data_IF_610869868715
#
_entry.id   IF_610869868715
#
_cell.length_a   1.000
_cell.length_b   1.000
_cell.length_c   1.000
_cell.angle_alpha   90.00
_cell.angle_beta   90.00
_cell.angle_gamma   90.00
#
_symmetry.space_group_name_H-M   'P 1'
#
loop_
_entity.id
_entity.type
_entity.pdbx_description
1 polymer ?
#
# COMPACT_ATOMS: atom_id res chain seq x y z
N UNK A 1 4.13 -27.66 30.41
CA UNK A 1 3.98 -26.97 29.61
C UNK A 1 5.32 -25.81 28.85
N UNK A 2 6.37 -26.13 28.38
CA UNK A 2 7.56 -25.28 28.37
C UNK A 2 7.72 -23.99 27.41
N UNK A 3 7.34 -23.32 28.56
CA UNK A 3 7.34 -21.60 27.97
C UNK A 3 8.72 -21.33 26.89
N UNK A 4 8.79 -21.82 25.89
CA UNK A 4 10.16 -21.32 25.17
C UNK A 4 9.57 -19.82 25.04
N UNK A 5 10.18 -19.18 26.02
CA UNK A 5 10.37 -17.84 25.78
C UNK A 5 10.65 -17.46 24.52
N UNK A 6 9.39 -17.28 23.60
CA UNK A 6 9.55 -16.18 22.80
C UNK A 6 9.76 -14.95 22.71
N UNK A 7 11.23 -14.77 22.44
CA UNK A 7 11.71 -13.28 21.87
C UNK A 7 11.51 -12.83 20.92
N UNK A 8 10.27 -12.74 20.58
CA UNK A 8 10.09 -11.80 19.66
C UNK A 8 9.87 -10.72 19.44
N UNK A 9 10.35 -10.43 18.27
CA UNK A 9 11.08 -8.71 18.31
C UNK A 9 9.82 -7.97 18.68
N UNK A 10 10.06 -6.55 19.10
CA UNK A 10 8.40 -5.66 19.60
C UNK A 10 8.87 -4.60 19.15
N UNK A 11 7.75 -3.56 18.49
CA UNK A 11 8.26 -1.96 18.29
C UNK A 11 8.96 -1.40 20.56
N UNK A 12 9.59 0.03 19.98
CA UNK A 12 9.91 0.48 21.39
C UNK A 12 8.49 1.37 21.70
N UNK A 13 7.23 1.23 21.19
CA UNK A 13 6.25 1.89 21.92
C UNK A 13 4.93 2.29 20.59
N UNK A 14 4.06 2.99 20.77
CA UNK A 14 2.86 3.03 20.16
C UNK A 14 3.80 4.01 18.71
N UNK A 15 4.24 5.28 19.22
CA UNK A 15 5.15 6.23 17.52
C UNK A 15 5.60 4.80 16.69
N UNK A 16 6.36 3.63 17.40
CA UNK A 16 7.20 3.29 16.05
C UNK A 16 6.12 2.04 15.86
N UNK A 17 5.71 1.92 16.41
CA UNK A 17 3.81 1.06 15.44
C UNK A 17 3.48 1.71 14.65
N UNK A 18 3.14 3.16 14.98
CA UNK A 18 1.94 4.14 14.20
C UNK A 18 3.09 4.49 12.73
N UNK A 19 4.47 4.65 12.74
CA UNK A 19 5.20 5.52 11.75
C UNK A 19 5.46 4.19 10.78
N UNK A 20 5.56 2.84 11.19
CA UNK A 20 5.49 1.70 10.93
C UNK A 20 4.18 1.75 10.05
N UNK A 21 3.35 0.78 10.45
CA UNK A 21 1.87 1.09 10.24
C UNK A 21 1.40 2.12 9.29
N UNK A 22 1.69 3.29 9.14
CA UNK A 22 2.05 4.43 8.37
C UNK A 22 2.59 4.27 7.04
N UNK A 23 3.84 3.97 7.31
CA UNK A 23 4.53 3.70 6.02
C UNK A 23 4.85 2.36 5.20
N UNK A 24 3.90 1.37 6.03
CA UNK A 24 3.04 0.19 5.29
C UNK A 24 2.29 0.61 4.17
N UNK A 25 1.18 1.74 4.82
CA UNK A 25 0.06 2.26 4.13
C UNK A 25 0.59 3.16 3.39
N UNK A 26 1.47 3.93 3.69
CA UNK A 26 1.31 4.98 2.66
C UNK A 26 2.75 4.86 1.85
N UNK A 27 1.79 4.30 0.24
CA UNK A 27 2.67 3.64 -0.89
C UNK A 27 2.44 4.48 -1.85
N UNK A 28 3.11 3.28 -3.05
CA UNK A 28 2.87 3.94 -4.13
C UNK A 28 0.92 4.14 -4.53
N UNK A 29 0.15 3.83 -4.41
CA UNK A 29 -1.04 3.53 -4.02
C UNK A 29 -1.65 5.12 -3.63
N UNK A 30 -0.98 5.21 -2.88
CA UNK A 30 -1.50 7.07 -2.18
C UNK A 30 -0.73 7.64 -3.26
N UNK A 31 0.25 7.41 -3.67
CA UNK A 31 0.82 8.89 -4.55
C UNK A 31 0.08 8.59 -6.23
N UNK A 32 0.19 7.83 -6.93
CA UNK A 32 -0.54 7.57 -8.17
C UNK A 32 -1.83 7.19 -8.58
N UNK A 33 -2.51 5.96 -7.79
CA UNK A 33 -3.55 5.60 -8.02
C UNK A 33 -4.67 6.15 -7.12
N UNK A 34 -4.62 6.60 -6.36
CA UNK A 34 -5.50 7.70 -5.47
C UNK A 34 -5.65 8.73 -6.56
N UNK A 35 -4.89 9.40 -6.87
CA UNK A 35 -5.31 10.91 -7.92
C UNK A 35 -5.65 10.53 -8.93
N UNK A 36 -5.43 9.69 -9.92
CA UNK A 36 -5.86 9.16 -10.86
C UNK A 36 -7.63 9.06 -10.64
N UNK A 37 -7.85 8.12 -9.89
CA UNK A 37 -8.62 7.60 -9.29
C UNK A 37 -10.24 8.83 -8.72
N UNK A 38 -9.22 9.61 -8.14
CA UNK A 38 -10.10 10.95 -7.79
C UNK A 38 -10.30 11.61 -8.82
N UNK A 39 -9.59 11.84 -9.80
CA UNK A 39 -9.79 12.96 -10.66
C UNK A 39 -10.74 11.89 -11.64
N UNK A 40 -10.50 10.50 -12.07
CA UNK A 40 -11.64 10.11 -12.69
C UNK A 40 -12.99 9.49 -12.15
N UNK A 41 -12.87 9.90 -11.01
CA UNK A 41 -14.50 9.48 -10.39
C UNK A 41 -15.38 10.39 -9.58
N UNK A 42 -15.10 11.82 -10.22
CA UNK A 42 -16.00 12.85 -9.70
C UNK A 42 -15.22 13.64 -8.22
N UNK A 43 -13.98 13.41 -8.38
CA UNK A 43 -12.62 14.45 -7.28
C UNK A 43 -13.37 14.61 -6.51
N UNK A 44 -14.21 15.66 -5.80
CA UNK A 44 -14.22 15.82 -4.21
C UNK A 44 -15.42 14.83 -3.90
N UNK A 45 -16.50 14.52 -4.81
CA UNK A 45 -17.31 13.46 -4.50
C UNK A 45 -16.67 11.54 -3.57
N UNK A 46 -15.23 11.80 -4.45
CA UNK A 46 -14.67 10.13 -4.34
C UNK A 46 -14.08 10.49 -3.39
N UNK A 47 -13.32 12.08 -2.95
CA UNK A 47 -12.29 12.03 -2.06
C UNK A 47 -13.98 11.80 -0.12
N UNK A 48 -14.55 12.58 -0.50
CA UNK A 48 -15.57 12.25 0.63
C UNK A 48 -16.53 10.83 0.55
N UNK A 49 -16.51 10.26 0.06
CA UNK A 49 -16.53 8.59 0.10
C UNK A 49 -15.41 7.64 0.49
N UNK A 50 -14.36 8.44 -0.12
CA UNK A 50 -13.32 7.40 0.45
C UNK A 50 -13.05 7.66 1.81
N UNK A 51 -13.25 9.23 2.23
CA UNK A 51 -12.97 9.48 3.66
C UNK A 51 -13.50 8.96 4.63
N UNK A 52 -15.28 8.19 4.10
CA UNK A 52 -16.58 7.85 5.17
C UNK A 52 -15.71 6.06 5.05
N UNK A 53 -15.27 5.63 3.59
CA UNK A 53 -15.12 4.21 3.77
C UNK A 53 -13.24 4.20 5.03
N UNK A 54 -13.04 4.65 4.84
CA UNK A 54 -11.40 5.24 5.46
C UNK A 54 -12.10 4.99 7.25
N UNK A 55 -12.70 5.74 7.67
CA UNK A 55 -13.05 5.84 8.82
C UNK A 55 -14.20 4.80 9.30
N UNK A 56 -14.98 3.85 8.21
CA UNK A 56 -15.79 3.08 8.84
C UNK A 56 -14.87 1.51 8.67
N UNK A 57 -14.82 1.32 7.32
CA UNK A 57 -14.33 -0.41 6.87
C UNK A 57 -13.15 -0.34 7.09
N UNK A 58 -11.98 0.79 6.77
CA UNK A 58 -10.35 0.85 7.01
C UNK A 58 -10.43 0.62 8.47
N UNK A 59 -10.89 1.52 9.32
CA UNK A 59 -10.56 1.32 10.37
C UNK A 59 -11.19 0.27 11.12
N UNK A 60 -12.17 -0.46 10.82
CA UNK A 60 -12.79 -1.94 11.34
C UNK A 60 -11.30 -3.16 10.84
N UNK A 61 -10.97 -3.21 9.69
CA UNK A 61 -10.22 -4.04 9.42
C UNK A 61 -8.67 -3.29 9.70
N UNK A 62 -8.57 -2.64 10.06
CA UNK A 62 -6.87 -2.29 10.95
C UNK A 62 -6.72 -2.38 12.07
N UNK A 63 -8.17 -2.83 13.05
CA UNK A 63 -8.74 -3.28 14.52
C UNK A 63 -8.60 -4.26 14.61
N UNK A 64 -9.34 -5.03 13.96
CA UNK A 64 -9.28 -6.54 13.48
C UNK A 64 -7.64 -7.34 13.39
N UNK A 65 -7.21 -7.11 11.82
CA UNK A 65 -5.82 -7.25 12.19
C UNK A 65 -4.90 -6.80 13.00
N UNK A 66 -4.32 -5.84 13.33
CA UNK A 66 -3.84 -5.56 14.53
C UNK A 66 -4.06 -6.46 15.60
N UNK A 67 -5.60 -6.58 16.59
CA UNK A 67 -5.84 -7.11 17.24
C UNK A 67 -5.88 -8.78 17.59
N UNK A 68 -5.97 -9.40 16.45
CA UNK A 68 -5.54 -10.63 15.73
C UNK A 68 -3.92 -11.20 16.09
N UNK A 69 -3.24 -9.83 15.52
CA UNK A 69 -1.35 -10.07 16.03
C UNK A 69 -0.88 -10.14 17.13
N UNK A 70 -1.47 -8.74 17.93
CA UNK A 70 -1.37 -8.58 18.75
C UNK A 70 -2.09 -10.20 19.98
N UNK A 71 -3.13 -10.52 20.00
CA UNK A 71 -4.07 -11.30 20.74
C UNK A 71 -2.97 -13.08 20.89
N UNK A 72 -2.60 -12.75 19.66
CA UNK A 72 -1.54 -14.38 19.10
C UNK A 72 -0.40 -13.88 19.45
N UNK A 73 0.21 -13.36 18.89
CA UNK A 73 1.97 -12.92 19.14
C UNK A 73 2.63 -13.50 17.84
N UNK A 74 1.90 -13.76 16.99
CA UNK A 74 2.32 -14.80 15.47
C UNK A 74 2.15 -13.98 14.59
N UNK A 75 2.66 -14.04 13.08
CA UNK A 75 2.05 -14.49 11.88
C UNK A 75 1.29 -14.57 11.17
N UNK A 76 0.91 -14.37 10.12
CA UNK A 76 -0.68 -14.53 9.78
C UNK A 76 -1.36 -16.00 9.68
N UNK A 77 -0.32 -17.12 9.17
CA UNK A 77 -0.80 -18.56 9.47
C UNK A 77 -0.76 -18.99 10.64
N UNK A 78 0.20 -18.53 11.69
CA UNK A 78 -0.11 -18.90 13.08
C UNK A 78 -1.02 -18.71 13.94
N UNK A 79 -1.18 -16.89 13.32
CA UNK A 79 -2.61 -16.00 13.80
C UNK A 79 -3.69 -17.19 13.76
N UNK A 80 -4.14 -17.58 12.73
CA UNK A 80 -5.32 -18.31 11.93
C UNK A 80 -5.46 -19.41 12.99
N UNK A 81 -3.91 -20.35 12.78
CA UNK A 81 -4.07 -22.05 13.62
C UNK A 81 -4.07 -21.40 14.71
N UNK A 82 -3.77 -20.20 15.41
CA UNK A 82 -4.41 -20.39 17.39
C UNK A 82 -6.01 -20.56 17.71
N UNK A 83 -6.54 -20.38 16.78
CA UNK A 83 -8.10 -20.37 16.83
C UNK A 83 -8.55 -21.49 16.31
N UNK A 84 -7.90 -22.88 15.44
CA UNK A 84 -8.06 -24.41 14.90
C UNK A 84 -7.25 -24.37 13.80
N UNK A 85 -7.21 -25.87 13.68
CA UNK A 85 -6.52 -26.48 12.24
C UNK A 85 -7.60 -26.92 11.57
N UNK A 86 -8.75 -26.42 11.01
CA UNK A 86 -9.67 -26.65 10.20
C UNK A 86 -9.15 -26.08 8.78
N UNK A 87 -9.36 -26.83 7.26
CA UNK A 87 -8.98 -26.60 6.29
C UNK A 87 -9.62 -25.23 6.09
N UNK A 88 -10.33 -24.69 6.39
CA UNK A 88 -10.49 -22.77 5.95
C UNK A 88 -9.69 -21.94 6.47
N UNK A 89 -9.35 -22.27 7.85
CA UNK A 89 -8.64 -21.66 8.89
C UNK A 89 -7.33 -21.43 8.52
N UNK A 90 -6.85 -22.78 7.90
CA UNK A 90 -5.19 -23.04 7.25
C UNK A 90 -5.47 -22.09 6.04
N UNK A 91 -6.11 -22.36 5.41
CA UNK A 91 -6.51 -21.61 4.01
C UNK A 91 -6.23 -19.81 4.18
N UNK A 92 -7.02 -19.56 5.18
CA UNK A 92 -7.32 -17.92 5.69
C UNK A 92 -5.70 -17.42 6.32
N UNK A 93 -5.02 -18.39 6.97
CA UNK A 93 -3.90 -18.27 7.23
C UNK A 93 -2.63 -17.63 6.20
N UNK A 94 -2.78 -18.96 5.02
CA UNK A 94 -1.87 -18.73 3.91
C UNK A 94 -1.97 -17.75 3.05
N UNK A 95 -3.26 -17.87 2.74
CA UNK A 95 -3.85 -16.77 1.53
C UNK A 95 -3.24 -15.16 2.14
N UNK A 96 -2.88 -14.63 3.28
CA UNK A 96 -3.03 -13.23 4.10
C UNK A 96 -1.08 -13.44 3.76
N UNK A 97 -0.40 -14.53 4.32
CA UNK A 97 1.02 -14.97 4.35
C UNK A 97 1.10 -15.10 2.68
N UNK A 98 0.79 -15.42 1.94
CA UNK A 98 1.30 -15.59 0.30
C UNK A 98 1.30 -14.18 -0.25
N UNK A 99 0.27 -13.19 -0.03
CA UNK A 99 0.18 -12.10 -0.18
C UNK A 99 1.22 -11.22 -0.65
N UNK A 100 1.67 -11.00 0.54
CA UNK A 100 3.02 -9.84 0.61
C UNK A 100 4.39 -10.31 -0.07
N UNK A 101 4.48 -11.90 -0.02
CA UNK A 101 5.22 -12.54 -0.68
C UNK A 101 5.04 -12.52 -2.28
N UNK A 102 3.83 -12.90 -3.09
CA UNK A 102 3.94 -12.17 -4.11
C UNK A 102 4.29 -10.30 -4.74
N UNK A 103 3.45 -9.44 -3.74
CA UNK A 103 3.60 -8.07 -4.00
C UNK A 103 4.84 -7.59 -3.60
N UNK A 104 5.91 -8.33 -3.02
CA UNK A 104 7.22 -7.52 -2.86
C UNK A 104 7.89 -7.80 -4.20
N UNK A 105 7.89 -8.77 -4.95
CA UNK A 105 8.64 -9.03 -6.13
C UNK A 105 8.46 -7.81 -7.07
N UNK A 106 7.11 -7.88 -7.65
CA UNK A 106 6.88 -6.75 -8.27
C UNK A 106 7.05 -5.25 -8.08
N UNK A 107 6.43 -5.24 -6.79
CA UNK A 107 6.80 -3.88 -6.41
C UNK A 107 8.12 -3.38 -6.16
N UNK A 108 8.89 -4.23 -5.82
CA UNK A 108 10.51 -3.45 -6.19
C UNK A 108 10.87 -3.31 -7.42
N UNK A 109 10.54 -4.22 -8.64
CA UNK A 109 10.60 -3.30 -9.90
C UNK A 109 9.74 -2.25 -10.09
N UNK A 110 9.05 -1.70 -9.72
CA UNK A 110 8.44 0.28 -9.54
C UNK A 110 9.24 0.53 -8.92
N UNK A 111 9.61 0.25 -7.60
CA UNK A 111 10.89 0.84 -6.50
C UNK A 111 12.23 0.97 -7.38
N UNK A 112 12.54 0.02 -8.08
CA UNK A 112 13.53 0.16 -9.31
C UNK A 112 13.60 1.19 -10.24
N UNK A 113 12.43 1.35 -10.78
CA UNK A 113 11.90 2.74 -11.94
C UNK A 113 12.13 4.14 -11.59
N UNK A 114 11.56 3.98 -9.66
CA UNK A 114 11.64 5.40 -9.14
C UNK A 114 12.88 5.82 -9.02
N UNK A 115 14.30 4.60 -8.58
CA UNK A 115 15.74 4.97 -8.98
C UNK A 115 15.97 5.40 -9.22
N UNK A 116 15.73 5.31 -10.95
CA UNK A 116 16.12 5.14 -12.40
C UNK A 116 15.82 6.91 -12.65
N UNK A 117 14.83 7.34 -12.21
CA UNK A 117 13.92 8.39 -12.22
C UNK A 117 14.42 9.72 -11.50
N UNK A 118 14.50 8.94 -9.86
CA UNK A 118 15.43 10.30 -8.93
C UNK A 118 16.63 10.61 -9.87
N UNK A 119 17.22 9.64 -10.03
CA UNK A 119 18.69 9.60 -10.75
C UNK A 119 19.09 10.45 -11.86
N UNK A 120 18.16 10.59 -12.91
CA UNK A 120 18.15 11.01 -14.08
C UNK A 120 17.99 12.34 -13.82
N UNK A 121 17.07 13.09 -12.73
CA UNK A 121 16.50 14.29 -11.94
C UNK A 121 17.75 14.59 -11.47
N UNK A 122 18.37 13.93 -10.57
CA UNK A 122 19.93 14.37 -10.32
C UNK A 122 21.13 15.13 -11.06
N UNK A 123 20.95 14.05 -11.91
CA UNK A 123 21.78 14.12 -13.17
C UNK A 123 21.56 15.41 -13.93
N UNK A 124 20.49 16.16 -14.05
CA UNK A 124 19.77 17.28 -15.00
C UNK A 124 18.92 17.07 -16.00
N UNK A 125 18.98 15.74 -16.46
CA UNK A 125 18.18 14.95 -17.45
C UNK A 125 16.95 14.70 -17.47
N UNK A 126 16.31 15.87 -16.50
CA UNK A 126 14.92 15.59 -16.43
C UNK A 126 14.29 16.17 -17.51
N UNK A 127 14.45 16.77 -18.86
CA UNK A 127 13.96 16.89 -19.36
C UNK A 127 13.71 15.79 -20.85
N UNK A 128 14.57 14.36 -20.66
CA UNK A 128 14.75 13.69 -21.22
C UNK A 128 13.56 12.44 -20.55
N UNK A 129 13.38 12.60 -19.32
CA UNK A 129 12.40 12.12 -18.88
C UNK A 129 10.78 12.38 -19.50
N UNK A 130 10.62 13.64 -20.02
CA UNK A 130 9.27 14.06 -20.55
C UNK A 130 9.28 13.79 -21.90
N UNK A 131 10.34 13.12 -22.72
CA UNK A 131 10.11 12.98 -24.06
C UNK A 131 9.27 11.49 -23.96
N UNK A 132 8.42 11.64 -25.57
CA UNK A 132 7.45 10.72 -25.85
C UNK A 132 8.16 8.61 -26.11
N UNK A 133 8.35 8.11 -25.22
CA UNK A 133 8.66 6.76 -25.73
C UNK A 133 9.61 6.62 -24.40
N UNK A 134 10.17 7.47 -23.97
CA UNK A 134 11.54 7.37 -22.65
C UNK A 134 10.81 6.18 -21.61
N UNK A 135 9.94 6.17 -21.07
CA UNK A 135 9.33 4.97 -19.95
C UNK A 135 9.41 4.05 -21.02
N UNK A 136 8.42 3.83 -22.06
CA UNK A 136 8.92 2.34 -23.16
C UNK A 136 9.73 1.75 -23.03
N UNK A 137 11.08 2.93 -23.66
CA UNK A 137 12.06 2.31 -24.00
C UNK A 137 13.07 2.03 -22.79
N UNK A 138 13.09 2.92 -21.79
CA UNK A 138 13.74 2.08 -20.53
C UNK A 138 12.89 0.42 -19.92
N UNK A 139 12.02 0.93 -19.93
CA UNK A 139 11.27 -0.46 -19.05
C UNK A 139 11.32 -1.70 -20.04
N UNK A 140 11.44 -1.71 -21.52
CA UNK A 140 12.02 -2.92 -22.46
C UNK A 140 13.78 -2.79 -22.59
N UNK A 141 14.45 -1.85 -21.46
CA UNK A 141 16.10 -2.41 -21.86
C UNK A 141 15.93 -3.23 -20.59
N UNK A 142 15.94 -4.55 -20.35
CA UNK A 142 16.11 -5.74 -19.51
C UNK A 142 17.33 -5.17 -18.99
N UNK A 143 18.45 -4.73 -19.10
CA UNK A 143 19.62 -4.97 -18.64
C UNK A 143 19.75 -3.80 -17.59
N UNK A 144 19.22 -2.34 -17.98
CA UNK A 144 18.53 -1.14 -17.35
C UNK A 144 18.02 -1.59 -15.69
N UNK A 145 16.92 -1.95 -16.26
CA UNK A 145 15.63 -2.39 -15.51
C UNK A 145 15.88 -3.50 -14.77
N UNK A 146 17.06 -4.30 -14.81
CA UNK A 146 16.90 -5.32 -13.94
C UNK A 146 17.78 -4.88 -12.77
N UNK A 147 18.73 -3.90 -13.07
CA UNK A 147 20.07 -3.35 -12.33
C UNK A 147 19.41 -2.73 -11.34
N UNK A 148 18.39 -1.47 -11.56
CA UNK A 148 17.63 -0.51 -10.64
C UNK A 148 16.94 -1.65 -9.48
N UNK A 149 15.72 -2.74 -10.49
CA UNK A 149 15.02 -3.46 -9.40
C UNK A 149 15.72 -4.17 -8.29
N UNK A 150 16.86 -4.65 -8.56
CA UNK A 150 18.19 -5.59 -7.43
C UNK A 150 18.53 -4.39 -6.83
N UNK A 151 19.12 -3.31 -7.35
CA UNK A 151 19.61 -2.34 -6.21
C UNK A 151 18.32 -1.80 -5.25
N UNK A 152 16.99 -1.69 -5.57
CA UNK A 152 16.34 -1.29 -4.85
C UNK A 152 15.46 -2.66 -3.82
N UNK A 153 15.94 -4.20 -4.69
CA UNK A 153 16.02 -5.29 -3.49
C UNK A 153 16.69 -4.87 -2.50
N UNK A 154 17.78 -4.80 -2.89
CA UNK A 154 19.23 -4.97 -1.47
C UNK A 154 19.01 -3.49 -0.70
N UNK A 155 18.85 -2.85 -1.25
CA UNK A 155 18.32 -1.53 -0.04
C UNK A 155 17.43 -2.20 1.15
N UNK A 156 15.87 -2.82 0.23
CA UNK A 156 15.27 -3.42 1.38
C UNK A 156 15.17 -4.35 2.15
N UNK A 157 16.04 -5.38 1.27
CA UNK A 157 16.65 -6.38 2.35
C UNK A 157 17.67 -5.93 3.71
N UNK A 158 18.70 -5.40 2.86
CA UNK A 158 19.35 -4.37 4.10
C UNK A 158 18.89 -3.93 5.31
N UNK A 159 17.75 -3.06 5.15
CA UNK A 159 17.07 -2.59 6.34
C UNK A 159 16.22 -4.12 7.30
N UNK A 160 15.83 -5.18 6.50
CA UNK A 160 15.50 -6.15 7.15
C UNK A 160 16.16 -6.99 8.06
N UNK A 161 17.57 -6.82 7.23
CA UNK A 161 18.53 -7.75 7.77
C UNK A 161 18.83 -6.85 9.42
N UNK A 162 18.59 -5.66 9.24
CA UNK A 162 19.02 -4.44 10.94
C UNK A 162 17.86 -5.35 12.04
N UNK A 163 16.64 -6.11 11.59
CA UNK A 163 15.72 -5.96 12.35
C UNK A 163 14.58 -5.38 12.82
N UNK A 164 13.41 -5.40 13.53
CA UNK A 164 12.16 -5.00 13.15
C UNK A 164 12.26 -3.65 14.25
N UNK A 165 13.41 -3.90 15.17
CA UNK A 165 13.53 -2.15 16.07
C UNK A 165 14.78 -0.93 15.30
N UNK A 166 15.69 -2.06 15.00
CA UNK A 166 16.90 -1.13 14.56
C UNK A 166 16.62 -0.97 12.86
N UNK A 167 16.31 -1.77 11.71
CA UNK A 167 15.69 -1.83 10.50
C UNK A 167 14.50 -1.01 10.85
N UNK A 168 13.26 -1.71 10.49
CA UNK A 168 11.75 -1.27 10.20
C UNK A 168 11.46 -0.23 10.88
N UNK A 169 11.65 -0.45 11.95
CA UNK A 169 11.04 0.81 12.72
C UNK A 169 12.18 2.22 12.98
N UNK A 170 13.42 1.82 12.84
CA UNK A 170 14.30 3.38 12.59
C UNK A 170 14.09 4.30 11.37
N UNK A 171 14.06 3.18 10.55
CA UNK A 171 13.62 3.72 8.87
C UNK A 171 11.85 4.34 8.92
N UNK A 172 11.49 3.97 9.32
CA UNK A 172 10.24 4.27 9.57
C UNK A 172 9.92 5.56 9.96
N UNK A 173 10.51 5.08 11.15
CA UNK A 173 10.62 7.12 11.75
C UNK A 173 11.55 8.11 11.45
N UNK A 174 12.26 7.80 10.30
CA UNK A 174 13.24 8.77 9.70
C UNK A 174 12.31 9.42 8.78
N UNK A 175 12.20 8.10 7.68
CA UNK A 175 11.32 8.50 6.24
C UNK A 175 10.00 8.88 6.57
N UNK A 176 9.10 8.48 7.26
CA UNK A 176 7.52 9.26 7.49
C UNK A 176 7.72 11.08 7.54
N UNK A 177 8.51 11.56 8.40
CA UNK A 177 8.54 12.50 9.14
C UNK A 177 8.90 13.34 7.56
N UNK A 178 9.79 13.44 7.22
CA UNK A 178 10.81 14.04 5.55
C UNK A 178 9.65 13.64 4.85
N UNK A 179 9.06 12.47 4.23
CA UNK A 179 7.54 12.07 3.29
C UNK A 179 7.01 13.34 3.56
N UNK A 180 5.81 13.58 5.03
CA UNK A 180 5.18 14.42 4.69
C UNK A 180 5.60 15.91 4.77
N UNK A 181 7.07 16.07 5.06
CA UNK A 181 7.29 17.71 4.97
C UNK A 181 7.52 18.01 2.99
N UNK A 182 7.99 16.80 2.31
CA UNK A 182 8.23 16.61 0.55
C UNK A 182 6.71 16.83 0.95
N UNK A 183 5.58 16.04 0.76
CA UNK A 183 4.42 15.95 0.70
C UNK A 183 3.62 17.68 0.73
N UNK A 184 4.20 18.30 1.70
CA UNK A 184 3.58 19.70 1.99
C UNK A 184 4.32 20.58 1.09
N UNK A 185 5.39 20.64 0.90
CA UNK A 185 6.03 21.45 -0.12
C UNK A 185 5.53 21.12 -1.50
N UNK A 186 5.57 19.99 -1.73
CA UNK A 186 5.14 19.81 -3.30
C UNK A 186 3.89 20.18 -3.75
N UNK A 187 3.01 19.82 -2.85
CA UNK A 187 1.67 20.22 -2.76
C UNK A 187 1.62 21.93 -2.97
N UNK A 188 2.28 22.48 -1.73
CA UNK A 188 1.75 24.13 -2.13
C UNK A 188 2.16 24.66 -3.21
N UNK A 189 3.55 24.20 -3.69
CA UNK A 189 3.99 24.63 -5.47
C UNK A 189 3.15 24.21 -6.12
N UNK A 190 2.47 23.22 -5.92
CA UNK A 190 1.46 23.01 -7.56
C UNK A 190 0.19 23.43 -6.85
N UNK A 191 -0.52 23.85 -6.11
CA UNK A 191 -1.56 24.48 -6.04
C UNK A 191 -1.48 26.28 -6.43
N UNK A 192 -0.16 26.81 -5.82
CA UNK A 192 0.19 27.99 -6.49
C UNK A 192 0.57 28.06 -7.31
N UNK A 193 0.56 27.15 -8.53
CA UNK A 193 0.58 27.50 -10.12
C UNK A 193 -0.55 28.16 -11.00
N UNK A 194 -0.60 28.95 -11.77
CA UNK A 194 -1.70 29.75 -12.43
C UNK A 194 -2.54 28.40 -13.34
N UNK A 195 -3.61 28.30 -13.08
CA UNK A 195 -4.89 27.83 -13.45
C UNK A 195 -4.68 26.38 -12.99
N UNK A 196 -4.09 26.16 -11.65
CA UNK A 196 -4.49 25.20 -10.72
C UNK A 196 -5.78 24.97 -9.66
N UNK A 197 -6.16 26.68 -9.27
CA UNK A 197 -7.32 26.51 -8.78
C UNK A 197 -8.43 25.74 -8.81
N UNK A 198 -8.71 25.87 -10.63
CA UNK A 198 -10.17 25.04 -11.25
C UNK A 198 -9.53 23.34 -10.53
N UNK A 199 -8.07 22.75 -10.60
CA UNK A 199 -8.24 21.33 -9.91
C UNK A 199 -8.53 21.17 -8.76
N UNK A 200 -7.65 22.07 -7.66
CA UNK A 200 -7.89 22.19 -5.88
C UNK A 200 -9.63 22.28 -6.16
N UNK A 201 -10.01 22.98 -6.76
CA UNK A 201 -12.04 23.49 -6.78
C UNK A 201 -12.67 22.27 -7.05
N UNK A 202 -12.06 20.92 -7.90
CA UNK A 202 -12.10 19.99 -8.42
C UNK A 202 -12.21 18.59 -7.74
N UNK A 203 -11.08 18.83 -6.94
CA UNK A 203 -10.87 17.80 -5.57
C UNK A 203 -11.24 17.64 -4.35
N UNK A 204 -11.55 19.05 -4.14
CA UNK A 204 -11.68 19.41 -2.71
C UNK A 204 -13.55 19.39 -2.61
N UNK A 205 -13.83 20.10 -3.79
CA UNK A 205 -15.51 20.47 -3.24
C UNK A 205 -16.38 18.88 -3.66
N UNK A 206 -16.93 18.42 -3.09
CA UNK A 206 -17.97 17.52 -3.35
C UNK A 206 -19.06 17.78 -4.55
N UNK A 207 -19.27 17.24 -5.26
CA UNK A 207 -20.31 17.94 -6.24
C UNK A 207 -21.21 16.19 -6.72
N UNK A 208 -22.02 16.61 -6.30
CA UNK A 208 -23.48 15.27 -6.63
C UNK A 208 -23.71 15.11 -8.12
N UNK A 209 -23.39 15.81 -8.64
CA UNK A 209 -23.58 15.23 -10.08
C UNK A 209 -22.56 15.08 -10.83
N UNK A 210 -21.68 14.53 -9.77
CA UNK A 210 -20.39 13.72 -10.62
C UNK A 210 -20.34 12.22 -10.02
N UNK A 211 -21.61 12.00 -8.82
CA UNK A 211 -21.19 10.61 -8.46
C UNK A 211 -21.92 9.75 -9.31
N UNK A 212 -21.13 8.09 -9.31
CA UNK A 212 -21.98 7.36 -9.93
C UNK A 212 -21.47 6.26 -8.53
N UNK A 213 -22.37 5.06 -9.02
CA UNK A 213 -22.33 3.80 -7.96
C UNK A 213 -20.31 3.13 -8.57
N UNK A 214 -19.81 3.48 -9.75
CA UNK A 214 -18.65 3.23 -9.52
C UNK A 214 -17.94 4.41 -8.97
N UNK A 215 -17.82 5.71 -8.57
CA UNK A 215 -17.25 6.22 -7.82
C UNK A 215 -17.35 5.14 -5.92
N UNK A 216 -18.28 4.69 -5.80
CA UNK A 216 -18.20 3.90 -4.27
C UNK A 216 -17.21 2.88 -4.46
N UNK A 217 -17.43 1.83 -5.63
CA UNK A 217 -16.50 0.08 -5.72
C UNK A 217 -14.94 0.88 -6.11
N UNK A 218 -14.80 2.26 -6.79
CA UNK A 218 -13.23 2.14 -6.98
C UNK A 218 -13.09 2.99 -5.65
N UNK A 219 -13.57 3.76 -5.04
CA UNK A 219 -13.20 4.14 -3.57
C UNK A 219 -13.13 2.86 -2.56
N UNK A 220 -13.75 2.22 -2.59
CA UNK A 220 -13.73 0.82 -1.70
C UNK A 220 -12.44 0.14 -2.03
N UNK A 221 -12.52 -0.20 -3.23
CA UNK A 221 -11.14 -0.47 -3.83
C UNK A 221 -9.91 0.18 -3.52
N UNK A 222 -9.57 1.29 -3.78
CA UNK A 222 -8.74 2.00 -3.29
C UNK A 222 -8.28 2.46 -1.83
N UNK A 223 -9.08 2.51 -0.79
CA UNK A 223 -9.19 2.51 0.10
C UNK A 223 -8.50 1.35 1.20
N UNK A 224 -8.89 0.16 0.29
CA UNK A 224 -8.32 -1.47 0.72
C UNK A 224 -6.90 -1.57 0.19
N UNK A 225 -6.49 -1.23 -0.74
CA UNK A 225 -5.45 -1.26 -1.12
C UNK A 225 -4.19 -0.07 -0.25
N UNK A 226 -4.95 1.25 0.04
CA UNK A 226 -3.86 2.15 0.35
C UNK A 226 -3.43 1.97 1.61
N UNK A 227 -4.95 1.21 2.79
CA UNK A 227 -4.61 0.95 3.95
C UNK A 227 -3.43 -0.68 4.37
N UNK A 228 -3.43 -1.10 3.26
CA UNK A 228 -2.51 -2.42 3.64
C UNK A 228 -3.43 -3.73 3.99
N UNK A 229 -5.15 -3.18 3.67
CA UNK A 229 -5.36 -4.29 4.54
C UNK A 229 -5.50 -5.21 3.73
N UNK A 230 -5.58 -6.86 4.56
CA UNK A 230 -5.43 -7.99 3.94
C UNK A 230 -4.25 -8.40 3.40
N UNK A 231 -3.28 -8.02 3.47
CA UNK A 231 -1.48 -8.10 3.09
C UNK A 231 -1.16 -8.81 4.35
N UNK A 232 -1.81 -9.60 5.43
CA UNK A 232 -0.95 -9.76 6.48
C UNK A 232 0.10 -9.03 7.41
N UNK A 233 0.35 -7.78 6.78
CA UNK A 233 0.93 -6.43 7.52
C UNK A 233 0.76 -6.80 8.49
N UNK A 234 -0.57 -6.15 9.02
CA UNK A 234 -1.03 -5.41 9.90
C UNK A 234 -1.10 -6.74 11.30
N UNK A 235 -1.11 -7.80 10.50
CA UNK A 235 -1.40 -9.21 11.45
C UNK A 235 -0.04 -9.25 12.21
N UNK A 236 1.56 -9.53 11.11
CA UNK A 236 2.50 -9.46 11.70
C UNK A 236 2.94 -8.10 12.31
N UNK A 237 2.87 -6.61 12.13
CA UNK A 237 3.14 -5.66 13.14
C UNK A 237 2.34 -5.61 14.10
N UNK A 238 0.66 -6.40 14.39
CA UNK A 238 0.19 -6.25 15.48
C UNK A 238 1.15 -7.25 16.30
N UNK A 239 1.41 -8.38 16.01
CA UNK A 239 2.22 -9.02 16.90
C UNK A 239 3.38 -8.69 17.49
N UNK A 240 4.07 -7.96 17.38
CA UNK A 240 4.95 -7.05 17.46
C UNK A 240 4.04 -5.70 18.67
N UNK A 241 3.66 -5.69 18.86
CA UNK A 241 2.95 -4.39 19.53
C UNK A 241 2.88 -5.41 20.82
N UNK A 242 2.94 -4.33 21.85
CA UNK A 242 3.35 -4.29 23.31
C UNK A 242 1.52 -4.52 23.76
N UNK A 243 1.13 -5.21 24.81
CA UNK A 243 0.19 -5.32 25.21
C UNK A 243 -0.32 -3.78 25.84
N UNK A 244 0.27 -3.03 26.66
CA UNK A 244 -0.25 -2.23 27.06
C UNK A 244 -0.12 -0.93 26.26
N UNK A 245 -0.02 -0.86 24.90
CA UNK A 245 0.16 0.06 23.22
C UNK A 245 -1.69 0.02 23.24
N UNK A 246 -2.36 1.11 23.29
CA UNK A 246 -3.61 1.38 22.99
C UNK A 246 -3.95 0.91 21.21
N UNK A 247 -4.05 0.02 20.88
CA UNK A 247 -4.87 -0.45 19.41
C UNK A 247 -5.81 0.48 18.61
N UNK A 248 -6.96 1.32 19.60
CA UNK A 248 -7.62 1.74 18.76
C UNK A 248 -7.33 3.61 18.58
N UNK A 249 -6.44 3.71 19.48
CA UNK A 249 -5.71 5.42 19.48
C UNK A 249 -4.57 5.62 18.53
N UNK A 250 -3.58 3.88 18.02
CA UNK A 250 -3.10 3.84 16.90
C UNK A 250 -3.08 3.44 15.86
N UNK A 251 -4.16 3.01 15.71
CA UNK A 251 -5.01 2.60 14.27
C UNK A 251 -5.86 4.04 13.71
N UNK A 252 -6.32 5.10 14.83
CA UNK A 252 -6.39 5.96 14.22
C UNK A 252 -5.60 7.04 14.09
N UNK A 253 -4.28 7.11 14.37
CA UNK A 253 -3.25 7.39 13.83
C UNK A 253 -2.51 7.26 12.47
N UNK A 254 -2.91 5.90 12.10
CA UNK A 254 -2.72 5.46 10.71
C UNK A 254 -3.03 5.72 10.05
N UNK A 255 -4.89 5.81 10.42
CA UNK A 255 -5.80 6.24 9.27
C UNK A 255 -5.59 7.62 9.10
N UNK A 256 -5.58 8.58 9.71
CA UNK A 256 -5.05 9.82 9.91
C UNK A 256 -3.94 10.27 8.80
N UNK A 257 -2.59 9.10 9.07
CA UNK A 257 -1.31 9.54 7.99
C UNK A 257 -1.73 9.03 6.80
N UNK A 258 -2.32 8.17 6.67
CA UNK A 258 -2.63 7.59 5.42
C UNK A 258 -3.57 8.78 4.59
N UNK A 259 -4.91 9.05 4.95
CA UNK A 259 -5.83 9.73 4.63
C UNK A 259 -5.86 11.37 4.30
N UNK A 260 -4.73 11.91 5.29
CA UNK A 260 -3.59 13.07 5.03
C UNK A 260 -2.78 12.81 3.58
N UNK A 261 -1.90 12.12 3.73
CA UNK A 261 -0.85 11.68 2.42
C UNK A 261 -1.63 11.30 1.10
N UNK A 262 -3.01 10.84 1.31
CA UNK A 262 -3.68 10.59 0.12
C UNK A 262 -4.06 12.01 -1.00
N UNK A 263 -4.52 12.91 0.57
CA UNK A 263 -5.25 14.16 0.25
C UNK A 263 -4.01 14.64 -0.17
N UNK A 264 -3.03 15.05 0.60
CA UNK A 264 -1.67 15.33 -0.37
C UNK A 264 -1.30 15.31 -1.61
N UNK A 265 -1.26 13.72 -1.80
CA UNK A 265 -0.67 13.50 -3.28
C UNK A 265 -1.78 13.95 -4.31
N UNK A 266 -3.43 14.20 -4.01
CA UNK A 266 -4.59 14.82 -4.61
C UNK A 266 -4.06 15.76 -4.94
N UNK A 267 -3.63 16.83 -4.10
CA UNK A 267 -3.05 18.17 -4.26
C UNK A 267 -1.72 18.10 -4.82
N UNK A 268 -0.79 17.46 -4.82
CA UNK A 268 0.21 17.57 -5.56
C UNK A 268 -0.17 17.31 -6.97
N UNK A 269 -0.76 16.70 -7.17
CA UNK A 269 -1.06 15.45 -8.82
C UNK A 269 -1.86 16.50 -9.70
N UNK A 270 -3.41 16.85 -8.81
CA UNK A 270 -4.44 17.53 -9.90
C UNK A 270 -4.31 18.84 -10.04
N UNK A 271 -4.01 19.81 -9.55
CA UNK A 271 -3.79 20.86 -9.64
C UNK A 271 -2.53 21.14 -10.25
N UNK A 272 -1.66 20.46 -10.49
CA UNK A 272 -0.34 20.46 -11.08
C UNK A 272 -0.70 19.89 -12.60
N UNK A 273 -1.52 18.67 -12.72
CA UNK A 273 -1.77 18.50 -14.28
C UNK A 273 -3.18 19.16 -15.05
N UNK A 274 -4.03 19.71 -14.41
CA UNK A 274 -5.14 20.64 -14.63
C UNK A 274 -4.96 22.14 -14.98
N UNK A 275 -3.45 22.69 -14.18
CA UNK A 275 -2.75 23.82 -14.81
C UNK A 275 -2.43 23.64 -16.01
N UNK A 276 -0.74 22.42 -16.48
CA UNK A 276 -0.99 22.19 -17.50
C UNK A 276 -1.82 21.78 -18.80
N UNK A 277 -2.84 20.99 -18.74
CA UNK A 277 -4.08 20.36 -19.13
C UNK A 277 -5.05 21.49 -19.98
N UNK A 278 -5.17 22.72 -19.11
CA UNK A 278 -6.46 23.32 -19.22
C UNK A 278 -7.76 23.21 -18.56
N UNK A 279 -7.33 22.30 -17.51
CA UNK A 279 -8.70 21.97 -16.73
C UNK A 279 -9.38 20.39 -17.01
N UNK A 280 -8.72 19.71 -18.36
CA UNK A 280 -9.00 18.25 -18.35
C UNK A 280 -8.39 17.00 -17.56
N UNK A 281 -9.35 16.59 -16.56
CA UNK A 281 -8.78 15.37 -15.99
C UNK A 281 -8.96 14.04 -16.62
N UNK A 282 -9.23 14.18 -17.83
CA UNK A 282 -8.94 12.64 -18.85
C UNK A 282 -7.52 12.85 -19.44
N UNK A 283 -6.72 13.65 -18.96
CA UNK A 283 -5.53 13.89 -19.08
C UNK A 283 -4.52 12.99 -18.26
N UNK A 284 -5.39 12.51 -16.45
CA UNK A 284 -4.67 12.03 -16.27
C UNK A 284 -4.88 10.11 -16.19
N UNK A 285 -3.20 10.12 -16.95
CA UNK A 285 -3.18 8.15 -17.37
C UNK A 285 -3.34 7.29 -15.69
N UNK A 286 -3.80 6.22 -16.53
CA UNK A 286 -3.79 5.32 -15.14
C UNK A 286 -2.35 4.86 -14.68
N UNK A 287 -2.25 4.43 -13.72
CA UNK A 287 -0.82 3.15 -13.35
C UNK A 287 0.15 3.92 -13.46
N UNK A 288 1.00 3.54 -13.56
CA UNK A 288 2.81 3.84 -13.55
C UNK A 288 3.04 4.83 -14.87
N UNK A 289 1.87 4.96 -16.12
CA UNK A 289 2.21 5.86 -16.78
C UNK A 289 1.80 7.54 -16.11
N UNK A 290 1.02 7.93 -15.39
CA UNK A 290 0.59 8.78 -14.71
C UNK A 290 1.93 9.28 -13.89
N UNK A 291 2.79 8.29 -13.35
CA UNK A 291 3.81 8.83 -12.38
C UNK A 291 4.72 8.71 -13.55
N UNK A 292 5.53 8.13 -14.77
CA UNK A 292 6.34 7.66 -15.40
C UNK A 292 6.04 8.39 -16.29
N UNK A 293 5.33 9.20 -16.92
CA UNK A 293 5.22 10.04 -18.32
C UNK A 293 4.12 11.02 -18.38
N UNK A 294 3.29 11.25 -17.08
CA UNK A 294 2.34 12.02 -17.27
C UNK A 294 3.46 13.56 -16.30
N UNK A 295 3.63 13.14 -15.40
CA UNK A 295 4.62 13.98 -14.60
C UNK A 295 5.86 14.54 -14.61
N UNK A 296 6.57 13.70 -15.57
CA UNK A 296 7.95 14.44 -15.97
C UNK A 296 7.25 15.78 -17.02
N UNK A 297 6.30 15.16 -18.01
CA UNK A 297 5.95 16.21 -18.90
C UNK A 297 5.35 17.87 -18.34
N UNK A 298 4.55 17.45 -17.11
CA UNK A 298 4.20 18.81 -16.15
C UNK A 298 5.27 19.25 -15.58
N UNK A 299 6.20 18.53 -15.13
CA UNK A 299 7.24 19.47 -14.65
C UNK A 299 8.21 20.15 -15.89
N UNK A 300 8.73 19.51 -16.58
CA UNK A 300 9.43 19.87 -17.68
C UNK A 300 8.67 21.21 -18.20
N UNK A 301 7.31 21.75 -18.03
CA UNK A 301 6.63 22.93 -18.64
C UNK A 301 6.63 23.90 -17.13
N UNK A 302 7.10 23.38 -16.04
CA UNK A 302 6.93 24.27 -14.95
C UNK A 302 8.56 24.96 -14.80
N UNK A 303 8.15 26.09 -14.02
CA UNK A 303 9.30 26.72 -13.24
C UNK A 303 10.13 25.66 -12.15
N UNK A 304 11.27 25.48 -11.87
CA UNK A 304 12.01 25.13 -10.80
C UNK A 304 11.33 23.42 -11.31
N UNK A 305 11.34 22.72 -12.39
CA UNK A 305 10.96 21.43 -12.39
C UNK A 305 11.29 20.62 -12.78
N UNK A 306 12.98 20.49 -12.55
CA UNK A 306 14.19 19.48 -12.56
C UNK A 306 14.17 19.24 -10.75
N UNK A 307 13.96 20.61 -9.96
CA UNK A 307 13.88 20.49 -8.46
C UNK A 307 13.10 20.17 -7.67
N UNK A 308 11.75 20.39 -8.36
CA UNK A 308 10.50 19.79 -8.09
C UNK A 308 10.36 18.27 -8.38
N UNK A 309 11.21 17.59 -9.16
CA UNK A 309 11.24 16.46 -9.67
C UNK A 309 12.12 15.77 -9.01
N UNK A 310 13.23 16.19 -8.16
CA UNK A 310 14.18 15.56 -7.36
C UNK A 310 13.30 15.66 -6.50
N UNK A 311 12.91 16.61 -5.61
CA UNK A 311 11.75 16.17 -4.73
C UNK A 311 10.78 15.10 -4.77
N UNK A 312 9.85 15.10 -5.87
CA UNK A 312 8.72 14.34 -5.71
C UNK A 312 9.08 12.74 -5.80
N UNK A 313 10.65 12.52 -6.47
CA UNK A 313 10.74 11.28 -7.08
C UNK A 313 11.80 10.44 -5.53
N UNK A 314 11.84 11.37 -4.76
CA UNK A 314 12.36 11.64 -3.23
C UNK A 314 11.31 10.80 -2.60
N UNK A 315 10.17 11.90 -2.57
CA UNK A 315 9.08 11.28 -1.75
C UNK A 315 8.42 10.24 -2.14
N UNK A 316 8.66 9.47 -3.14
CA UNK A 316 8.05 8.32 -3.88
C UNK A 316 8.62 7.52 -3.23
N UNK A 317 10.14 7.73 -3.51
CA UNK A 317 11.47 6.48 -2.89
C UNK A 317 10.68 6.36 -1.42
N UNK A 318 11.20 7.27 -0.40
CA UNK A 318 10.56 7.11 0.44
C UNK A 318 9.19 6.48 0.66
N UNK A 319 8.24 6.22 0.38
CA UNK A 319 7.09 5.70 0.20
C UNK A 319 7.11 4.68 -0.53
N UNK A 320 7.87 3.92 -1.56
CA UNK A 320 8.14 2.86 -1.80
C UNK A 320 8.73 1.49 -0.79
N UNK A 321 10.20 2.21 -0.20
CA UNK A 321 11.28 1.63 0.78
C UNK A 321 10.09 1.19 1.73
N UNK A 322 9.43 2.14 2.20
CA UNK A 322 8.29 1.99 3.80
C UNK A 322 7.55 0.57 3.87
N UNK A 323 7.24 0.75 2.26
CA UNK A 323 5.80 -0.01 2.09
C UNK A 323 6.52 -1.52 1.44
N UNK A 324 7.78 -1.10 1.03
CA UNK A 324 8.20 -3.18 0.71
C UNK A 324 9.23 -3.37 1.86
N UNK A 325 9.21 -2.44 2.79
CA UNK A 325 10.08 -3.06 4.06
C UNK A 325 9.09 -3.94 5.16
N UNK A 326 7.75 -3.10 4.65
CA UNK A 326 6.71 -4.03 5.89
C UNK A 326 5.95 -5.23 4.57
N UNK A 327 6.29 -5.30 3.69
CA UNK A 327 5.68 -6.30 2.90
C UNK A 327 7.17 -7.72 3.19
N UNK A 328 8.09 -7.26 3.35
CA UNK A 328 9.15 -8.24 2.98
C UNK A 328 9.15 -8.96 4.76
N UNK A 329 9.42 -7.97 5.62
CA UNK A 329 9.25 -7.95 7.00
C UNK A 329 7.59 -9.12 7.14
N UNK A 330 6.46 -9.00 6.93
CA UNK A 330 5.66 -9.97 6.47
C UNK A 330 5.64 -11.19 6.23
N UNK A 331 6.75 -11.01 5.10
CA UNK A 331 7.10 -12.48 4.49
C UNK A 331 8.38 -13.10 5.02
N UNK A 332 9.20 -12.28 5.84
CA UNK A 332 10.59 -12.92 7.16
C UNK A 332 9.42 -13.38 8.09
N UNK A 333 8.82 -12.82 8.74
CA UNK A 333 7.86 -13.15 10.01
C UNK A 333 7.14 -14.43 10.02
N UNK A 334 6.51 -14.55 8.20
CA UNK A 334 6.01 -15.82 8.17
C UNK A 334 6.95 -17.20 8.33
N UNK A 335 8.06 -16.91 7.64
CA UNK A 335 8.85 -17.98 7.28
C UNK A 335 9.83 -18.43 8.80
N UNK A 336 9.61 -17.29 9.68
CA UNK A 336 10.69 -17.62 10.78
C UNK A 336 9.69 -18.44 11.96
N UNK A 337 8.13 -17.99 11.89
CA UNK A 337 6.98 -18.99 12.53
C UNK A 337 6.75 -20.11 11.80
N UNK A 338 6.67 -20.47 10.82
CA UNK A 338 6.41 -21.76 10.22
C UNK A 338 7.39 -22.54 9.89
N UNK A 339 8.67 -22.16 9.89
CA UNK A 339 9.77 -22.89 9.02
C UNK A 339 11.08 -23.11 10.65
N UNK A 340 10.21 -22.11 12.06
CA UNK A 340 11.03 -22.47 12.89
C UNK A 340 12.24 -21.77 12.66
N UNK A 341 13.07 -20.77 11.48
CA UNK A 341 14.03 -20.31 10.85
C UNK A 341 14.59 -19.47 11.61
N UNK A 342 15.65 -18.89 11.61
CA UNK A 342 16.32 -18.05 12.37
C UNK A 342 15.87 -16.59 10.69
N UNK A 343 15.94 -15.51 11.68
CA UNK A 343 15.64 -14.43 10.49
C UNK A 343 16.70 -14.00 9.70
N UNK A 344 18.01 -14.46 9.40
CA UNK A 344 18.80 -14.60 8.59
C UNK A 344 18.35 -15.05 7.65
N UNK A 345 18.33 -16.67 7.71
CA UNK A 345 17.65 -17.60 6.63
C UNK A 345 16.93 -17.22 6.11
N UNK A 346 15.42 -16.67 6.79
CA UNK A 346 14.51 -16.04 6.19
C UNK A 346 14.31 -15.32 5.58
N UNK A 347 15.49 -14.21 5.93
CA UNK A 347 15.91 -13.00 5.13
C UNK A 347 16.09 -13.37 3.59
N UNK A 348 17.18 -14.49 3.69
CA UNK A 348 17.76 -14.84 2.35
C UNK A 348 16.89 -15.62 1.61
N UNK A 349 15.87 -16.57 2.04
CA UNK A 349 14.83 -16.90 1.05
C UNK A 349 13.80 -15.90 0.44
N UNK A 350 13.61 -14.86 1.60
CA UNK A 350 12.27 -14.16 0.68
C UNK A 350 13.18 -13.20 -0.41
N UNK A 351 14.82 -13.00 -0.33
CA UNK A 351 15.52 -12.55 -1.00
C UNK A 351 15.28 -13.22 -2.71
N UNK A 352 15.57 -14.33 -2.60
CA UNK A 352 16.07 -15.17 -3.16
C UNK A 352 14.33 -15.67 -4.38
N UNK A 353 13.21 -15.67 -3.34
CA UNK A 353 11.66 -14.99 -4.01
C UNK A 353 11.94 -14.18 -4.92
N UNK A 354 12.14 -13.02 -3.68
CA UNK A 354 12.31 -11.35 -4.99
C UNK A 354 12.77 -11.62 -5.33
N UNK A 355 14.09 -11.44 -5.92
CA UNK A 355 15.01 -11.21 -7.12
C UNK A 355 14.36 -12.89 -8.27
N UNK A 356 13.62 -13.60 -7.99
CA UNK A 356 13.02 -14.83 -8.97
C UNK A 356 11.89 -14.00 -9.40
N UNK A 357 11.25 -13.99 -9.10
CA UNK A 357 9.47 -13.44 -9.16
C UNK A 357 9.54 -11.82 -9.69
N UNK A 358 10.48 -11.10 -9.24
CA UNK A 358 10.80 -10.08 -9.68
C UNK A 358 11.22 -10.01 -11.02
N UNK A 359 11.97 -11.00 -11.03
CA UNK A 359 13.06 -10.71 -12.86
C UNK A 359 11.91 -10.95 -13.28
N UNK A 360 11.02 -11.66 -13.42
CA UNK A 360 9.89 -12.39 -14.18
C UNK A 360 9.28 -11.16 -14.33
N UNK A 361 8.72 -10.39 -13.63
CA UNK A 361 7.94 -8.98 -14.02
C UNK A 361 9.15 -7.82 -14.51
N UNK A 362 10.25 -7.60 -14.04
CA UNK A 362 11.35 -6.51 -14.44
C UNK A 362 11.62 -6.72 -16.25
N UNK A 363 11.63 -8.11 -16.59
CA UNK A 363 12.12 -8.17 -17.67
C UNK A 363 10.89 -8.57 -18.61
N UNK A 364 9.60 -8.51 -18.03
CA UNK A 364 8.49 -8.76 -18.83
C UNK A 364 7.62 -7.90 -19.74
N UNK A 365 8.54 -6.74 -19.75
CA UNK A 365 8.21 -5.79 -21.06
C UNK A 365 9.25 -5.11 -21.94
N UNK A 366 10.67 -6.61 -21.90
CA UNK A 366 11.40 -6.75 -22.54
C UNK A 366 11.42 -7.98 -23.19
N UNK A 367 12.85 -8.33 -22.93
CA UNK A 367 13.27 -9.74 -23.37
C UNK A 367 12.15 -10.72 -22.91
N UNK A 368 11.46 -11.03 -21.79
CA UNK A 368 10.15 -11.95 -21.86
C UNK A 368 8.70 -11.14 -21.80
N UNK A 369 8.58 -9.78 -23.01
CA UNK A 369 7.70 -9.43 -23.26
C UNK A 369 6.36 -10.26 -24.22
N UNK A 370 6.95 -11.40 -25.34
CA UNK A 370 5.75 -12.46 -25.72
C UNK A 370 5.28 -13.33 -24.38
N UNK A 371 6.12 -13.38 -23.12
CA UNK A 371 5.31 -14.49 -22.33
C UNK A 371 4.18 -13.52 -22.09
N UNK A 372 3.08 -13.98 -22.01
CA UNK A 372 1.94 -13.56 -21.17
C UNK A 372 0.74 -14.32 -20.46
N UNK A 373 0.94 -14.27 -19.50
CA UNK A 373 -0.49 -14.85 -18.86
C UNK A 373 -1.74 -14.33 -18.34
N UNK A 374 -2.97 -14.90 -19.29
CA UNK A 374 -4.39 -14.32 -19.16
C UNK A 374 -4.13 -13.36 -19.95
N UNK A 375 -3.54 -13.00 -21.10
CA UNK A 375 -3.04 -11.86 -21.55
C UNK A 375 -2.42 -10.79 -21.14
N UNK A 376 -2.53 -10.62 -19.97
CA UNK A 376 -0.93 -9.99 -18.90
C UNK A 376 0.24 -9.95 -18.89
N UNK A 377 1.30 -8.69 -18.82
CA UNK A 377 2.65 -9.20 -18.86
C UNK A 377 2.53 -9.71 -17.30
N UNK A 378 3.71 -10.02 -16.65
CA UNK A 378 3.85 -10.81 -15.49
C UNK A 378 3.74 -9.99 -13.89
N UNK A 379 3.83 -8.35 -14.31
CA UNK A 379 3.74 -7.48 -13.53
C UNK A 379 2.17 -7.15 -13.42
N UNK A 380 1.51 -7.07 -14.75
CA UNK A 380 0.03 -6.48 -14.52
C UNK A 380 -0.49 -8.32 -14.01
N UNK A 381 -0.06 -8.95 -14.43
CA UNK A 381 -0.75 -10.56 -13.51
C UNK A 381 -0.96 -10.71 -12.07
N UNK A 382 0.52 -10.09 -11.38
CA UNK A 382 1.24 -10.48 -10.41
C UNK A 382 0.26 -9.13 -9.58
N UNK A 383 -0.17 -8.48 -10.11
CA UNK A 383 -0.82 -7.33 -9.32
C UNK A 383 -2.41 -7.51 -9.40
N UNK A 384 -2.83 -7.97 -10.72
CA UNK A 384 -4.39 -8.77 -10.93
C UNK A 384 -4.61 -9.55 -9.76
N UNK A 385 -3.64 -10.58 -9.55
CA UNK A 385 -3.84 -12.09 -8.87
C UNK A 385 -3.81 -11.73 -7.42
N UNK A 386 -2.66 -10.47 -6.97
CA UNK A 386 -2.85 -10.51 -5.29
C UNK A 386 -3.91 -9.40 -4.97
N UNK A 387 -4.38 -8.32 -5.73
CA UNK A 387 -4.61 -7.11 -5.28
C UNK A 387 -6.26 -7.52 -5.82
N UNK A 388 -6.53 -7.71 -6.84
CA UNK A 388 -8.09 -8.39 -7.59
C UNK A 388 -9.06 -9.03 -6.79
N UNK A 389 -7.81 -10.53 -6.53
CA UNK A 389 -8.67 -11.95 -5.81
C UNK A 389 -8.25 -11.92 -4.41
N UNK A 390 -6.88 -12.30 -4.64
CA UNK A 390 -6.27 -12.69 -3.14
C UNK A 390 -6.87 -11.80 -1.91
N UNK A 391 -6.56 -10.36 -1.86
CA UNK A 391 -7.02 -9.48 -1.15
C UNK A 391 -8.00 -9.36 -0.78
N UNK A 392 -9.16 -9.05 -1.88
CA UNK A 392 -10.21 -9.85 -1.03
C UNK A 392 -10.88 -10.57 -0.56
N UNK A 393 -10.74 -12.35 -0.80
CA UNK A 393 -10.58 -13.09 -0.02
C UNK A 393 -10.23 -13.11 1.42
N UNK A 394 -8.56 -12.90 1.24
CA UNK A 394 -8.21 -12.88 2.54
C UNK A 394 -8.76 -12.06 3.34
N UNK A 395 -9.35 -10.88 3.30
CA UNK A 395 -10.11 -9.80 4.38
C UNK A 395 -11.30 -10.29 4.14
N UNK A 396 -12.06 -10.95 3.57
CA UNK A 396 -13.67 -11.98 3.74
C UNK A 396 -12.74 -13.09 5.08
N UNK A 397 -12.05 -13.56 4.93
CA UNK A 397 -12.01 -15.09 5.98
C UNK A 397 -11.46 -14.37 6.98
N UNK A 398 -10.32 -13.23 7.24
CA UNK A 398 -10.14 -12.59 8.17
C UNK A 398 -11.21 -12.15 9.08
N UNK A 399 -12.43 -11.38 8.04
CA UNK A 399 -13.75 -10.86 8.91
C UNK A 399 -14.55 -12.23 9.28
N UNK A 400 -14.68 -13.20 9.00
CA UNK A 400 -15.48 -14.07 9.09
C UNK A 400 -14.89 -14.91 10.02
N UNK A 401 -13.12 -15.13 10.56
CA UNK A 401 -12.63 -15.50 12.10
C UNK A 401 -12.87 -14.75 12.89
N UNK A 402 -12.96 -13.57 12.49
CA UNK A 402 -13.05 -12.33 13.74
C UNK A 402 -14.24 -12.75 13.67
N UNK A 403 -15.37 -12.55 13.57
CA UNK A 403 -17.01 -12.43 13.55
C UNK A 403 -17.67 -13.78 13.96
N UNK A 404 -16.99 -14.63 13.51
CA UNK A 404 -17.61 -16.17 13.63
C UNK A 404 -16.91 -17.62 14.96
N UNK A 405 -15.31 -17.01 14.58
CA UNK A 405 -14.47 -17.96 15.50
C UNK A 405 -14.37 -16.89 16.64
N UNK A 406 -13.59 -16.15 16.33
CA UNK A 406 -13.19 -15.39 17.72
C UNK A 406 -14.50 -14.76 19.19
N UNK A 407 -15.69 -14.28 18.05
CA UNK A 407 -16.30 -13.55 18.83
C UNK A 407 -15.64 -12.36 19.16
N UNK A 408 -16.84 -11.06 19.58
CA UNK A 408 -16.84 -9.95 19.35
C UNK A 408 -16.01 -9.62 20.91
N UNK A 409 -16.54 -10.12 21.86
CA UNK A 409 -15.91 -10.08 23.36
C UNK A 409 -14.46 -10.42 23.87
N UNK A 410 -13.84 -11.43 22.76
CA UNK A 410 -12.74 -11.37 23.20
C UNK A 410 -12.01 -10.41 22.11
N UNK A 411 -12.48 -10.00 20.89
CA UNK A 411 -11.69 -8.73 20.64
C UNK A 411 -11.88 -7.50 21.26
N UNK A 412 -13.07 -7.36 22.04
CA UNK A 412 -13.23 -6.17 22.80
C UNK A 412 -12.29 -6.24 24.18
N UNK A 413 -12.17 -7.57 24.26
CA UNK A 413 -10.96 -8.17 25.80
C UNK A 413 -9.64 -7.59 24.99
N UNK A 414 -9.44 -8.10 24.02
CA UNK A 414 -8.08 -7.36 23.67
C UNK A 414 -7.72 -6.11 23.29
N UNK A 415 -8.57 -5.46 22.59
CA UNK A 415 -8.84 -3.78 22.13
C UNK A 415 -8.55 -2.99 24.01
N UNK A 416 -9.13 -3.91 24.94
CA UNK A 416 -8.85 -2.92 25.95
C UNK A 416 -7.80 -3.22 26.69
N UNK A 417 -7.51 -3.92 26.23
CA UNK A 417 -5.52 -4.05 26.79
C UNK A 417 -5.26 -2.71 26.78
N UNK A 418 -4.72 -1.72 27.40
CA UNK A 418 -4.04 -0.29 26.84
C UNK A 418 -5.20 0.76 26.92
N UNK A 419 -6.04 0.46 26.57
CA UNK A 419 -7.71 1.27 26.78
C UNK A 419 -8.53 1.60 27.78
N UNK A 420 -9.24 2.26 28.32
CA UNK A 420 -10.26 2.08 29.14
C UNK A 420 -11.44 2.14 28.93
N UNK A 421 -11.53 2.58 27.36
CA UNK A 421 -12.93 2.44 26.51
C UNK A 421 -12.74 1.73 25.10
N UNK A 422 -13.66 0.76 24.26
CA UNK A 422 -13.60 0.77 22.73
C UNK A 422 -14.72 1.82 22.21
N UNK A 423 -14.27 2.30 21.96
CA UNK A 423 -15.01 4.00 21.68
C UNK A 423 -15.93 3.61 20.46
N UNK A 424 -15.52 3.05 19.20
CA UNK A 424 -16.38 2.94 18.01
C UNK A 424 -16.89 1.39 17.79
N UNK A 425 -17.01 0.95 18.88
CA UNK A 425 -17.54 -0.91 19.15
C UNK A 425 -18.57 -0.88 18.39
N UNK A 426 -19.26 0.42 17.86
CA UNK A 426 -20.75 -0.16 17.47
C UNK A 426 -20.51 -0.23 15.90
N UNK A 427 -19.44 1.04 15.55
CA UNK A 427 -19.13 0.79 13.97
C UNK A 427 -18.14 -0.51 13.86
N UNK A 428 -17.44 -0.86 14.81
CA UNK A 428 -16.58 -2.44 14.54
C UNK A 428 -17.70 -3.21 14.32
N UNK A 429 -18.48 -3.62 15.60
CA UNK A 429 -19.36 -4.60 15.12
C UNK A 429 -20.35 -4.93 14.02
N UNK A 430 -21.06 -3.68 13.33
CA UNK A 430 -21.44 -3.22 12.66
C UNK A 430 -20.87 -4.33 11.20
N UNK A 431 -19.62 -2.84 11.15
CA UNK A 431 -18.80 -3.69 9.72
C UNK A 431 -18.35 -4.74 9.77
N UNK A 432 -17.11 -5.33 10.85
CA UNK A 432 -16.76 -6.81 10.94
C UNK A 432 -17.94 -7.70 10.52
N UNK A 433 -19.54 -7.63 11.29
CA UNK A 433 -19.87 -8.73 11.37
C UNK A 433 -20.88 -8.96 9.68
N UNK A 434 -20.80 -7.53 9.32
CA UNK A 434 -22.02 -7.62 8.10
C UNK A 434 -21.64 -6.93 6.80
N UNK A 435 -20.84 -6.03 7.19
CA UNK A 435 -20.85 -4.85 6.16
C UNK A 435 -19.21 -5.25 5.45
N UNK A 436 -18.14 -5.72 5.76
CA UNK A 436 -16.88 -5.93 5.68
C UNK A 436 -17.15 -7.13 4.69
N UNK A 437 -18.04 -8.31 4.67
CA UNK A 437 -18.27 -9.50 3.88
C UNK A 437 -18.97 -8.89 2.93
N UNK A 438 -19.84 -8.25 3.00
CA UNK A 438 -20.09 -7.84 1.64
C UNK A 438 -19.59 -7.10 0.87
N UNK A 439 -18.55 -6.04 1.63
CA UNK A 439 -17.51 -4.71 0.32
C UNK A 439 -16.58 -5.82 -0.07
N UNK A 440 -16.18 -6.71 0.58
CA UNK A 440 -14.95 -7.86 0.11
C UNK A 440 -15.35 -8.55 -1.25
N UNK A 441 -16.67 -9.20 -0.67
CA UNK A 441 -17.20 -9.13 -1.95
C UNK A 441 -17.42 -9.00 -3.39
N UNK A 442 -18.12 -7.43 -3.21
CA UNK A 442 -17.95 -6.25 -4.53
C UNK A 442 -16.93 -6.16 -4.78
N UNK A 443 -15.91 -5.93 -3.78
CA UNK A 443 -14.43 -5.50 -4.46
C UNK A 443 -14.16 -7.11 -5.36
N UNK A 444 -13.97 -8.21 -5.32
CA UNK A 444 -13.71 -9.08 -5.31
C UNK A 444 -14.57 -9.25 -7.18
N UNK A 445 -16.40 -9.16 -6.77
CA UNK A 445 -16.54 -9.16 -8.52
C UNK A 445 -16.54 -8.18 -9.04
N UNK A 446 -16.02 -6.93 -8.48
CA UNK A 446 -15.88 -5.87 -9.71
C UNK A 446 -14.38 -6.03 -10.32
N UNK A 447 -13.43 -6.39 -9.42
CA UNK A 447 -12.04 -5.94 -9.39
C UNK A 447 -12.07 -7.75 -10.94
N UNK A 448 -12.80 -8.77 -10.74
CA UNK A 448 -12.68 -9.61 -11.55
C UNK A 448 -13.49 -9.69 -12.83
N UNK A 449 -14.51 -8.80 -12.78
CA UNK A 449 -15.15 -7.92 -13.75
C UNK A 449 -14.34 -7.44 -14.45
N UNK A 450 -14.19 -6.44 -14.66
CA UNK A 450 -13.17 -5.36 -14.62
C UNK A 450 -11.89 -5.72 -15.61
N UNK A 451 -11.16 -6.60 -14.95
CA UNK A 451 -9.83 -7.40 -15.19
C UNK A 451 -10.55 -9.01 -16.84
N UNK A 452 -11.62 -8.79 -17.10
CA UNK A 452 -11.94 -9.60 -17.87
C UNK A 452 -13.16 -8.38 -19.01
N UNK A 453 -12.68 -7.37 -18.98
CA UNK A 453 -13.43 -6.14 -19.52
C UNK A 453 -15.11 -6.26 -19.76
N UNK A 454 -15.49 -6.84 -18.98
CA UNK A 454 -17.00 -6.87 -18.39
C UNK A 454 -17.31 -5.71 -17.61
N UNK A 455 -16.68 -5.05 -17.10
CA UNK A 455 -16.89 -3.22 -16.60
C UNK A 455 -15.39 -2.70 -16.70
N UNK A 456 -15.69 -1.13 -16.77
CA UNK A 456 -13.90 -1.06 -17.20
C UNK A 456 -14.17 0.55 -15.35
N UNK A 457 -13.26 -0.16 -15.05
CA UNK A 457 -12.57 0.84 -14.09
C UNK A 457 -11.84 1.73 -13.66
#
# INVERSE_FOLDING_TARGET
>A
MNHKNNNRSSFSGKIGFVLSAAGASVGLGNIWRFPYLAAKYGGGIFLLIYIILALTFGYTMIVAETSLGRMTGKSPVGAFHTFGKSKWLSFGGWINAIIPILIVPYYSVIGGWVIKYLLEYIRGDGAKLAEDGYFSAFISDGASTELCFVLFCMFTLVIIFAGVRNGVERVSKLMMPVLVVLSVIIAVYSVTRPGALAGVKYFLVPNPANFSWMTVVTAMGQMFYSLSIAMGILITFGSYMKKETSIEGSTKNVEIFDTAIAIMAGLMIIPAVFAFSGGDPDTLQAGPALMFITIPKVFANMGLGTFVGILFFLLVLFAAVTSSIALTESAVSTFEDELGWNRRKSTVLVGVIMIALGSLSSLGYGPLANIRIIGMQFLDFFDFLTNSVMMPVAALMTSLLVSRVIGIDRMEEEILHGEGTFRRKKIFVLMIKYLCPVFTMIILASSVANAFGWISM
#
